data_IF_995179441391
#
_entry.id   IF_995179441391
#
_cell.length_a   1.000
_cell.length_b   1.000
_cell.length_c   1.000
_cell.angle_alpha   90.00
_cell.angle_beta   90.00
_cell.angle_gamma   90.00
#
_symmetry.space_group_name_H-M   'P 1'
#
loop_
_entity.id
_entity.type
_entity.pdbx_description
1 polymer ?
#
# COMPACT_ATOMS: atom_id res chain seq x y z
N UNK A 1 -0.77 -19.03 -18.33
CA UNK A 1 -1.23 -19.86 -17.39
C UNK A 1 0.53 -19.85 -16.53
N UNK A 2 0.68 -21.26 -16.98
CA UNK A 2 1.62 -21.91 -15.84
C UNK A 2 3.06 -20.94 -16.00
N UNK A 3 3.69 -19.63 -17.14
CA UNK A 3 4.52 -18.75 -16.93
C UNK A 3 4.00 -17.84 -15.30
N UNK A 4 3.20 -17.11 -15.67
CA UNK A 4 2.76 -16.35 -14.35
C UNK A 4 2.53 -17.09 -13.25
N UNK A 5 1.78 -18.13 -13.02
CA UNK A 5 1.94 -18.82 -11.92
C UNK A 5 3.45 -19.19 -11.57
N UNK A 6 4.48 -19.90 -12.37
CA UNK A 6 5.66 -19.98 -11.67
C UNK A 6 6.65 -18.92 -10.99
N UNK A 7 6.19 -17.27 -12.01
CA UNK A 7 6.72 -16.52 -11.58
C UNK A 7 6.42 -15.93 -10.06
N UNK A 8 5.27 -15.78 -9.86
CA UNK A 8 4.53 -15.57 -8.55
C UNK A 8 4.73 -16.60 -7.36
N UNK A 9 5.12 -17.59 -7.72
CA UNK A 9 5.20 -18.84 -7.00
C UNK A 9 7.05 -18.70 -6.48
N UNK A 10 7.60 -17.97 -7.24
CA UNK A 10 9.65 -17.55 -7.19
C UNK A 10 9.49 -16.71 -6.60
N UNK A 11 8.87 -15.13 -6.69
CA UNK A 11 8.84 -14.21 -5.95
C UNK A 11 7.91 -14.43 -4.91
N UNK A 12 7.22 -15.36 -4.77
CA UNK A 12 6.70 -15.42 -3.07
C UNK A 12 7.88 -16.58 -1.97
N UNK A 13 8.82 -17.31 -2.71
CA UNK A 13 9.79 -18.00 -1.95
C UNK A 13 10.68 -17.42 -1.59
N UNK A 14 11.17 -16.43 -3.15
CA UNK A 14 12.16 -15.40 -2.77
C UNK A 14 12.11 -14.76 -1.82
N UNK A 15 10.99 -13.76 -1.69
CA UNK A 15 10.20 -13.01 -0.57
C UNK A 15 10.83 -13.61 0.76
N UNK A 16 10.46 -14.81 1.14
CA UNK A 16 10.59 -15.48 2.25
C UNK A 16 11.83 -15.89 2.66
N UNK A 17 12.83 -16.38 2.08
CA UNK A 17 14.12 -16.44 1.91
C UNK A 17 14.88 -15.33 2.25
N UNK A 18 14.34 -14.36 1.31
CA UNK A 18 15.12 -12.88 1.92
C UNK A 18 14.77 -12.18 3.26
N UNK A 19 13.06 -12.73 4.15
CA UNK A 19 12.94 -12.34 4.84
C UNK A 19 13.47 -12.97 6.24
N UNK A 20 13.67 -14.33 6.00
CA UNK A 20 14.38 -15.14 6.69
C UNK A 20 15.83 -14.93 6.77
N UNK A 21 16.41 -13.98 5.79
CA UNK A 21 18.19 -13.74 5.86
C UNK A 21 18.60 -12.78 7.32
N UNK A 22 19.30 -13.57 8.21
CA UNK A 22 19.27 -11.94 9.22
C UNK A 22 20.94 -11.95 8.59
N UNK A 23 21.60 -12.54 8.12
CA UNK A 23 23.19 -12.10 7.84
C UNK A 23 23.29 -11.24 6.54
N UNK A 24 23.99 -9.91 7.05
CA UNK A 24 24.24 -9.17 5.55
C UNK A 24 24.38 -9.25 4.14
N UNK A 25 25.84 -10.21 4.47
CA UNK A 25 26.41 -11.08 3.29
C UNK A 25 25.28 -11.79 2.37
N UNK A 26 24.93 -12.32 3.43
CA UNK A 26 23.25 -13.20 2.60
C UNK A 26 22.48 -12.23 1.41
N UNK A 27 21.59 -11.69 2.47
CA UNK A 27 21.14 -10.41 1.96
C UNK A 27 21.42 -9.83 0.73
N UNK A 28 22.93 -9.27 0.69
CA UNK A 28 23.58 -8.51 -0.15
C UNK A 28 23.57 -10.01 -1.44
N UNK A 29 24.01 -10.99 -1.16
CA UNK A 29 24.05 -12.01 -2.45
C UNK A 29 23.13 -12.52 -2.75
N UNK A 30 21.49 -13.12 -2.00
CA UNK A 30 20.54 -12.53 -2.48
C UNK A 30 19.87 -11.22 -3.84
N UNK A 31 20.18 -10.23 -3.04
CA UNK A 31 19.85 -9.24 -4.07
C UNK A 31 20.61 -9.05 -5.12
N UNK A 32 21.97 -9.51 -5.32
CA UNK A 32 22.98 -9.57 -6.47
C UNK A 32 22.16 -10.60 -7.62
N UNK A 33 21.73 -11.94 -6.73
CA UNK A 33 21.25 -13.19 -7.68
C UNK A 33 19.82 -12.71 -8.02
N UNK A 34 19.27 -11.78 -7.77
CA UNK A 34 17.58 -11.59 -8.44
C UNK A 34 17.84 -10.46 -8.90
N UNK A 35 18.76 -9.21 -9.08
CA UNK A 35 19.08 -8.56 -10.02
C UNK A 35 19.73 -9.39 -11.22
N UNK A 36 20.92 -10.17 -11.28
CA UNK A 36 20.82 -11.58 -12.56
C UNK A 36 20.27 -12.13 -12.93
N UNK A 37 19.50 -12.38 -12.16
CA UNK A 37 17.68 -13.30 -12.53
C UNK A 37 16.97 -12.79 -13.17
N UNK A 38 16.49 -11.03 -13.06
CA UNK A 38 16.07 -10.98 -13.28
C UNK A 38 16.46 -10.19 -15.36
N UNK A 39 17.15 -9.72 -14.94
CA UNK A 39 18.13 -9.24 -16.15
C UNK A 39 18.38 -10.25 -17.24
N UNK A 40 18.68 -11.64 -16.49
CA UNK A 40 18.53 -13.08 -17.45
C UNK A 40 17.23 -13.58 -18.01
N UNK A 41 16.52 -13.21 -17.06
CA UNK A 41 15.10 -13.58 -17.56
C UNK A 41 14.57 -12.03 -18.45
N UNK A 42 15.03 -11.16 -18.35
CA UNK A 42 15.10 -10.35 -19.56
C UNK A 42 15.47 -10.88 -21.15
N UNK A 43 16.93 -10.88 -20.97
CA UNK A 43 17.39 -11.51 -22.20
C UNK A 43 17.05 -12.43 -22.99
N UNK A 44 16.29 -13.62 -21.94
CA UNK A 44 15.81 -14.67 -22.65
C UNK A 44 14.25 -14.49 -22.92
N UNK A 45 13.98 -13.46 -23.09
CA UNK A 45 12.55 -13.09 -23.36
C UNK A 45 11.04 -13.44 -22.12
N UNK A 46 11.51 -13.82 -21.38
CA UNK A 46 10.63 -14.77 -20.43
C UNK A 46 10.14 -13.60 -20.08
N UNK A 47 10.27 -12.90 -19.20
CA UNK A 47 9.57 -11.63 -18.87
C UNK A 47 8.15 -11.17 -19.80
N UNK A 48 8.43 -10.93 -20.99
CA UNK A 48 7.17 -10.86 -21.89
C UNK A 48 6.00 -11.73 -21.86
N UNK A 49 6.28 -13.70 -21.74
CA UNK A 49 5.75 -14.45 -21.52
C UNK A 49 4.82 -14.48 -20.69
N UNK A 50 5.72 -13.72 -19.41
CA UNK A 50 5.04 -13.56 -17.75
C UNK A 50 3.86 -12.76 -17.27
N UNK A 51 4.65 -11.44 -18.88
CA UNK A 51 3.50 -10.50 -18.42
C UNK A 51 1.85 -10.57 -19.14
N UNK A 52 2.70 -11.10 -20.70
CA UNK A 52 1.23 -11.32 -21.30
C UNK A 52 0.13 -12.83 -19.93
N UNK A 53 0.62 -13.12 -19.51
CA UNK A 53 -0.31 -14.23 -18.44
C UNK A 53 -0.76 -13.30 -17.73
N UNK A 54 -0.24 -12.39 -17.16
CA UNK A 54 -0.70 -11.36 -16.21
C UNK A 54 -2.37 -10.78 -16.57
N UNK A 55 -1.62 -10.17 -17.88
CA UNK A 55 -2.55 -9.36 -19.03
C UNK A 55 -4.28 -10.36 -19.10
N UNK A 56 -3.87 -11.69 -19.38
CA UNK A 56 -4.77 -12.65 -19.92
C UNK A 56 -5.77 -12.95 -18.36
N UNK A 57 -5.21 -12.81 -17.18
CA UNK A 57 -5.69 -13.93 -16.04
C UNK A 57 -5.43 -13.07 -14.80
N UNK A 58 -5.76 -12.11 -15.27
CA UNK A 58 -5.41 -10.68 -13.97
C UNK A 58 -5.70 -11.63 -12.58
N UNK A 59 -7.23 -12.02 -12.92
CA UNK A 59 -7.98 -12.12 -11.78
C UNK A 59 -7.80 -13.47 -10.68
N UNK A 60 -6.79 -14.47 -11.32
CA UNK A 60 -6.35 -15.62 -11.07
C UNK A 60 -4.94 -15.31 -10.27
N UNK A 61 -4.21 -14.36 -11.13
CA UNK A 61 -2.95 -14.08 -10.52
C UNK A 61 -2.67 -13.25 -9.35
N UNK A 62 -4.08 -12.41 -9.25
CA UNK A 62 -4.39 -11.31 -8.01
C UNK A 62 -4.61 -12.53 -7.11
N UNK A 63 -5.38 -13.17 -7.11
CA UNK A 63 -5.65 -14.63 -6.19
C UNK A 63 -4.42 -15.37 -5.67
N UNK A 64 -3.87 -15.36 -6.40
CA UNK A 64 -2.56 -15.72 -6.60
C UNK A 64 -1.57 -15.50 -5.19
N UNK A 65 -1.34 -14.06 -5.63
CA UNK A 65 -0.85 -12.80 -4.73
C UNK A 65 -0.75 -12.90 -3.72
N UNK A 66 -2.38 -12.88 -3.43
CA UNK A 66 -2.96 -12.78 -2.15
C UNK A 66 -2.97 -14.15 -0.95
N UNK A 67 -3.19 -15.41 -2.12
CA UNK A 67 -2.58 -16.49 -1.03
C UNK A 67 -1.14 -16.41 -0.81
N UNK A 68 0.30 -15.97 -1.79
CA UNK A 68 1.69 -15.36 -1.43
C UNK A 68 1.94 -14.72 0.05
N UNK A 69 0.88 -14.03 0.18
CA UNK A 69 1.16 -12.82 1.04
C UNK A 69 0.69 -13.48 2.11
N UNK A 70 -0.36 -14.62 2.03
CA UNK A 70 -1.13 -15.10 3.76
C UNK A 70 0.39 -16.27 3.60
N UNK A 71 0.87 -16.96 2.79
CA UNK A 71 1.83 -17.91 3.01
C UNK A 71 2.92 -17.38 3.82
N UNK A 72 3.20 -16.68 3.31
CA UNK A 72 4.27 -15.39 3.95
C UNK A 72 4.21 -15.05 5.49
N UNK A 73 3.03 -14.19 5.88
CA UNK A 73 2.71 -14.33 6.89
C UNK A 73 2.28 -15.60 8.16
N UNK A 74 2.17 -16.36 7.52
CA UNK A 74 1.69 -17.96 8.08
C UNK A 74 2.87 -18.25 8.30
N UNK A 75 3.82 -18.19 7.63
CA UNK A 75 5.25 -18.46 7.84
C UNK A 75 6.57 -17.77 8.89
N UNK A 76 5.95 -16.50 8.73
CA UNK A 76 6.42 -15.70 9.92
C UNK A 76 5.78 -15.40 11.19
N UNK A 77 4.63 -16.17 11.54
CA UNK A 77 3.24 -16.32 12.54
C UNK A 77 3.95 -15.48 13.61
N UNK A 78 5.06 -15.73 14.35
CA UNK A 78 5.50 -15.46 15.22
C UNK A 78 7.17 -14.35 15.41
N UNK A 79 7.11 -14.12 14.35
CA UNK A 79 8.05 -12.71 14.23
C UNK A 79 7.47 -11.46 14.16
N UNK A 80 7.32 -10.65 15.01
CA UNK A 80 6.75 -9.42 14.82
C UNK A 80 7.28 -7.91 13.86
N UNK A 81 8.50 -8.56 13.67
CA UNK A 81 9.53 -7.52 12.87
C UNK A 81 9.32 -8.16 11.34
N UNK A 82 9.18 -9.31 11.21
CA UNK A 82 8.40 -9.16 9.75
C UNK A 82 7.58 -9.46 9.44
N UNK A 83 6.61 -9.47 9.99
CA UNK A 83 4.85 -9.08 9.81
C UNK A 83 4.82 -7.90 10.07
N UNK A 84 5.74 -6.88 10.86
CA UNK A 84 5.55 -5.07 10.59
C UNK A 84 5.77 -4.82 9.08
N UNK A 85 6.71 -5.06 8.56
CA UNK A 85 7.18 -5.04 7.44
C UNK A 85 6.71 -5.20 6.43
N UNK A 86 5.93 -6.44 6.42
CA UNK A 86 4.94 -7.03 4.98
C UNK A 86 3.75 -6.17 5.35
N UNK A 87 3.35 -5.95 6.60
CA UNK A 87 2.00 -4.45 6.70
C UNK A 87 2.64 -3.88 6.23
N UNK A 88 3.54 -2.73 6.27
CA UNK A 88 4.52 -1.39 5.50
C UNK A 88 4.15 -1.65 4.20
N UNK A 89 4.38 -3.02 3.51
CA UNK A 89 4.54 -3.04 2.04
C UNK A 89 2.91 -3.06 2.12
N UNK A 90 2.24 -4.15 2.05
CA UNK A 90 0.94 -3.92 2.06
C UNK A 90 0.31 -2.47 2.00
N UNK A 91 0.49 -1.68 3.41
CA UNK A 91 -0.32 -0.56 2.99
C UNK A 91 0.35 0.54 2.40
N UNK A 92 1.78 0.58 1.94
CA UNK A 92 2.11 1.22 -0.01
C UNK A 92 1.66 0.96 -1.01
N UNK A 93 1.14 -0.65 -1.02
CA UNK A 93 0.64 -0.91 -2.36
C UNK A 93 -0.44 -0.51 -2.36
N UNK A 94 -1.35 0.31 -1.36
CA UNK A 94 -2.55 0.26 -1.42
C UNK A 94 -2.36 2.22 -1.63
N UNK A 95 -1.10 2.67 -1.30
CA UNK A 95 -1.05 3.84 -1.77
C UNK A 95 -0.59 3.94 -2.78
N UNK A 96 -0.05 3.36 -3.37
CA UNK A 96 0.37 2.87 -5.27
C UNK A 96 -0.63 2.37 -6.06
N UNK A 97 -1.93 2.13 -5.85
CA UNK A 97 -2.76 1.77 -6.05
C UNK A 97 -3.30 3.58 -6.84
N UNK A 98 -3.78 4.17 -5.41
CA UNK A 98 -4.12 5.74 -5.96
C UNK A 98 -3.10 6.48 -6.43
N UNK A 99 -1.67 6.21 -6.54
CA UNK A 99 -0.77 6.67 -7.30
C UNK A 99 -0.66 6.14 -9.45
N UNK A 100 -1.40 4.66 -9.23
CA UNK A 100 -1.24 4.41 -10.36
C UNK A 100 -3.08 5.02 -11.10
N UNK A 101 -3.59 5.24 -10.25
CA UNK A 101 -5.01 5.58 -10.60
C UNK A 101 -4.62 7.01 -11.52
N UNK A 102 -4.02 7.92 -10.73
CA UNK A 102 -3.63 9.17 -11.30
C UNK A 102 -2.62 9.32 -12.13
N UNK A 103 -1.97 8.78 -12.08
CA UNK A 103 -0.62 8.72 -13.39
C UNK A 103 -0.78 7.64 -14.94
N UNK A 104 -1.11 6.54 -13.88
CA UNK A 104 -1.76 5.59 -15.30
C UNK A 104 -2.73 5.15 -16.06
N UNK A 105 -3.92 6.10 -15.63
CA UNK A 105 -5.23 6.25 -16.04
C UNK A 105 -5.41 7.59 -16.31
N UNK A 106 -5.50 8.05 -15.51
CA UNK A 106 -5.61 9.91 -15.60
C UNK A 106 -4.86 10.74 -16.43
N UNK A 107 -3.44 10.33 -16.53
CA UNK A 107 -2.45 11.31 -16.77
C UNK A 107 -1.48 12.25 -16.02
N UNK A 108 -2.39 12.48 -14.54
CA UNK A 108 -2.43 13.64 -14.71
C UNK A 108 -0.54 13.34 -13.40
N UNK A 109 0.15 14.10 -13.30
CA UNK A 109 1.55 14.02 -12.63
C UNK A 109 1.25 14.37 -11.59
N UNK A 110 0.66 13.57 -10.42
CA UNK A 110 0.73 14.15 -8.82
C UNK A 110 1.95 13.67 -8.30
N UNK A 111 2.22 14.51 -7.49
CA UNK A 111 3.76 14.47 -6.40
C UNK A 111 3.39 14.51 -5.07
N UNK A 112 1.80 15.22 -4.57
CA UNK A 112 1.38 15.22 -3.34
C UNK A 112 0.84 13.97 -2.60
N UNK A 113 1.31 12.95 -3.11
CA UNK A 113 0.47 11.27 -2.74
C UNK A 113 0.64 11.24 -1.25
N UNK A 114 2.12 11.61 -0.91
CA UNK A 114 2.65 11.37 0.34
C UNK A 114 1.68 12.24 1.13
N UNK A 115 1.44 13.45 0.95
CA UNK A 115 0.83 14.65 1.75
C UNK A 115 -0.74 13.64 1.78
N UNK A 116 -1.08 13.72 0.72
CA UNK A 116 -2.72 12.50 0.78
C UNK A 116 -2.53 11.27 1.73
N UNK A 117 -2.00 10.48 1.87
CA UNK A 117 -1.39 9.59 2.66
C UNK A 117 -1.47 9.88 4.22
N UNK A 118 -0.40 10.93 4.80
CA UNK A 118 -0.07 11.92 5.68
C UNK A 118 -1.28 12.31 6.47
N UNK A 119 -2.36 13.30 5.20
CA UNK A 119 -3.60 13.90 5.78
C UNK A 119 -4.45 12.27 6.47
N UNK A 120 -4.80 11.39 5.75
CA UNK A 120 -5.46 10.29 5.99
C UNK A 120 -4.78 9.56 7.58
N UNK A 121 -3.52 9.54 7.46
CA UNK A 121 -3.13 8.67 8.71
C UNK A 121 -2.97 9.91 9.91
N UNK A 122 -2.55 10.87 9.97
CA UNK A 122 -2.60 12.02 10.72
C UNK A 122 -4.18 12.28 11.09
N UNK A 123 -5.21 12.55 10.48
CA UNK A 123 -6.66 12.20 10.79
C UNK A 123 -6.83 11.01 11.87
N UNK A 124 -6.61 9.93 11.24
CA UNK A 124 -6.50 8.11 11.82
C UNK A 124 -6.07 8.62 13.56
N UNK A 125 -5.04 9.19 13.30
CA UNK A 125 -4.23 9.37 14.82
C UNK A 125 -4.89 10.24 15.76
N UNK A 126 -4.99 11.24 15.74
CA UNK A 126 -5.77 12.23 16.36
C UNK A 126 -7.66 11.74 16.55
N UNK A 127 -8.27 11.26 15.70
CA UNK A 127 -9.46 10.58 15.86
C UNK A 127 -9.34 9.19 17.34
N UNK A 128 -8.40 8.68 17.02
CA UNK A 128 -7.75 7.69 17.53
C UNK A 128 -7.70 8.40 19.56
N UNK A 129 -6.68 9.27 19.42
CA UNK A 129 -6.06 9.84 20.40
C UNK A 129 -6.82 10.37 21.46
N UNK A 130 -7.97 11.45 20.40
CA UNK A 130 -8.84 12.25 21.13
C UNK A 130 -10.04 12.11 21.01
N UNK A 131 -10.57 10.99 20.32
CA UNK A 131 -12.56 11.17 20.53
C UNK A 131 -12.24 9.95 20.76
N UNK A 132 -13.94 9.31 21.03
CA UNK A 132 -14.34 7.87 21.22
C UNK A 132 -14.85 7.37 19.85
N UNK A 133 -14.33 7.68 18.94
CA UNK A 133 -15.47 7.26 17.38
C UNK A 133 -14.99 5.79 17.83
N UNK A 134 -15.58 4.83 17.32
CA UNK A 134 -15.41 3.13 16.76
C UNK A 134 -14.01 3.62 15.78
N UNK A 135 -13.28 2.89 16.09
CA UNK A 135 -11.57 2.63 15.62
C UNK A 135 -11.89 1.97 14.20
N UNK A 136 -13.24 1.48 13.82
CA UNK A 136 -13.71 1.05 12.41
C UNK A 136 -13.51 2.35 11.58
N UNK A 137 -14.34 3.11 11.52
CA UNK A 137 -14.69 4.56 11.92
C UNK A 137 -13.80 5.20 11.26
N UNK A 138 -12.50 5.08 11.81
CA UNK A 138 -11.49 6.01 11.71
C UNK A 138 -11.17 5.90 10.61
N UNK A 139 -10.39 4.59 10.07
CA UNK A 139 -9.78 4.36 8.74
C UNK A 139 -11.14 5.11 7.37
N UNK A 140 -12.52 4.57 7.41
CA UNK A 140 -13.30 5.51 6.04
C UNK A 140 -13.48 7.38 6.42
N UNK A 141 -13.37 7.37 7.65
CA UNK A 141 -13.53 9.03 7.97
C UNK A 141 -11.94 10.07 7.45
N UNK A 142 -10.71 9.17 7.80
CA UNK A 142 -9.29 9.40 7.69
C UNK A 142 -9.17 9.60 5.90
N UNK A 143 -9.09 8.56 5.60
CA UNK A 143 -9.66 8.48 3.85
C UNK A 143 -10.80 9.72 3.38
N UNK A 144 -11.88 9.66 3.97
CA UNK A 144 -12.67 10.90 3.46
C UNK A 144 -11.90 12.30 4.08
N UNK A 145 -11.54 12.86 4.73
CA UNK A 145 -11.11 13.99 4.93
C UNK A 145 -9.33 14.52 3.63
N UNK A 146 -8.67 12.98 3.49
CA UNK A 146 -7.71 13.45 2.57
C UNK A 146 -8.28 13.61 1.07
N UNK A 147 -9.51 12.93 0.54
CA UNK A 147 -10.53 13.01 -0.50
C UNK A 147 -10.95 14.21 -0.42
N UNK A 148 -11.59 14.89 0.68
CA UNK A 148 -11.93 16.73 0.51
C UNK A 148 -10.53 17.36 0.40
N UNK A 149 -9.48 17.27 1.15
CA UNK A 149 -8.65 17.89 1.21
C UNK A 149 -7.89 17.70 -0.22
N UNK A 150 -7.61 16.93 -0.87
CA UNK A 150 -7.62 16.33 -2.57
C UNK A 150 -8.21 16.95 -3.51
N UNK A 151 -9.62 17.14 -3.46
CA UNK A 151 -10.97 17.45 -3.98
C UNK A 151 -10.27 19.10 -3.70
N UNK A 152 -10.36 19.93 -3.00
CA UNK A 152 -9.72 21.13 -2.46
C UNK A 152 -8.77 21.52 -3.56
N UNK A 153 -7.53 20.84 -3.07
CA UNK A 153 -6.20 20.75 -3.73
C UNK A 153 -6.49 20.86 -5.56
N UNK A 154 -7.70 20.00 -5.87
CA UNK A 154 -7.74 20.07 -7.33
C UNK A 154 -8.33 21.67 -7.89
N UNK A 155 -8.87 22.21 -7.52
CA UNK A 155 -9.43 23.47 -7.51
C UNK A 155 -8.29 24.69 -8.42
N UNK A 156 -7.85 25.00 -7.43
CA UNK A 156 -6.28 25.64 -8.21
C UNK A 156 -5.39 24.65 -8.96
N UNK A 157 -5.18 23.32 -8.92
CA UNK A 157 -4.62 22.62 -10.17
C UNK A 157 -5.09 22.48 -11.63
N UNK A 158 -6.65 22.91 -11.55
CA UNK A 158 -7.95 22.46 -12.79
C UNK A 158 -7.04 24.33 -13.50
N UNK A 159 -7.01 24.81 -12.91
CA UNK A 159 -6.65 26.44 -13.40
C UNK A 159 -4.74 26.35 -14.04
N UNK A 160 -4.14 25.68 -13.77
CA UNK A 160 -2.76 25.49 -13.93
C UNK A 160 -3.15 23.97 -15.60
N UNK A 161 -2.13 24.19 -16.47
CA UNK A 161 -1.99 23.53 -18.24
C UNK A 161 -0.44 22.74 -18.09
N UNK A 162 -0.21 21.55 -18.47
CA UNK A 162 0.58 20.73 -18.51
C UNK A 162 1.59 20.48 -17.27
N UNK A 163 3.14 21.25 -17.16
CA UNK A 163 3.73 20.43 -16.25
C UNK A 163 3.47 21.87 -15.21
N UNK A 164 2.83 22.76 -15.11
CA UNK A 164 2.74 23.53 -14.06
C UNK A 164 1.56 22.65 -13.16
N UNK A 165 0.64 22.07 -13.02
CA UNK A 165 -0.24 20.82 -12.28
C UNK A 165 0.58 20.25 -11.16
N UNK A 166 2.23 19.87 -11.94
CA UNK A 166 3.12 18.91 -11.27
C UNK A 166 3.81 20.27 -10.32
N UNK A 167 4.01 21.46 -10.58
CA UNK A 167 4.87 22.19 -9.81
C UNK A 167 3.62 22.42 -8.58
N UNK A 168 2.37 22.60 -8.72
CA UNK A 168 1.06 22.86 -7.59
C UNK A 168 1.47 22.02 -6.66
N UNK A 169 1.12 20.29 -7.44
CA UNK A 169 1.22 19.34 -6.03
C UNK A 169 3.21 19.16 -5.68
N UNK A 170 3.58 19.95 -5.86
CA UNK A 170 5.22 19.99 -5.45
C UNK A 170 5.22 21.02 -3.98
N UNK A 171 4.76 22.06 -4.41
CA UNK A 171 4.61 23.05 -3.67
C UNK A 171 3.10 22.79 -2.51
N UNK A 172 2.20 21.66 -2.56
CA UNK A 172 1.21 21.46 -1.97
C UNK A 172 2.01 20.17 -0.50
N UNK A 173 2.91 19.62 -1.18
CA UNK A 173 4.01 18.54 -0.79
C UNK A 173 4.86 18.88 -0.02
N UNK A 174 5.31 20.32 -0.23
CA UNK A 174 6.15 21.29 0.85
C UNK A 174 5.39 21.96 1.61
N UNK A 175 4.60 22.59 1.26
CA UNK A 175 3.43 23.49 2.24
C UNK A 175 3.17 22.24 3.46
N UNK A 176 2.69 20.91 3.40
CA UNK A 176 1.75 19.80 4.03
C UNK A 176 3.22 19.42 4.97
N UNK A 177 4.64 19.40 4.71
CA UNK A 177 5.60 18.89 5.46
C UNK A 177 5.77 20.03 6.42
N UNK A 178 6.00 21.63 6.28
CA UNK A 178 6.39 22.68 6.62
C UNK A 178 4.97 23.08 7.80
N UNK A 179 3.88 22.64 7.70
CA UNK A 179 2.77 22.44 8.17
C UNK A 179 2.99 21.93 9.37
N UNK A 180 3.56 20.35 9.49
CA UNK A 180 3.53 19.31 10.13
C UNK A 180 4.52 20.42 10.94
N UNK A 181 5.94 20.40 10.56
CA UNK A 181 7.19 20.84 11.11
C UNK A 181 6.33 21.88 12.34
N UNK A 182 5.29 22.55 12.08
CA UNK A 182 5.48 23.98 13.42
C UNK A 182 4.32 23.35 13.71
N UNK A 183 3.46 22.34 13.51
CA UNK A 183 2.33 21.97 14.88
C UNK A 183 2.89 20.48 15.06
N UNK A 184 3.66 21.37 16.30
CA UNK A 184 3.85 20.23 17.56
C UNK A 184 2.85 19.59 18.43
N UNK A 185 1.58 19.61 18.14
CA UNK A 185 0.15 19.11 18.58
C UNK A 185 -0.15 17.78 18.08
N UNK A 186 0.57 17.92 16.61
CA UNK A 186 0.23 16.71 15.63
C UNK A 186 1.50 15.81 15.95
N UNK A 187 2.43 15.78 16.94
CA UNK A 187 3.78 15.27 17.00
C UNK A 187 4.47 15.58 15.86
N UNK A 188 4.25 16.47 15.02
CA UNK A 188 5.37 16.94 14.26
C UNK A 188 5.34 15.86 13.14
N UNK A 189 6.94 15.92 12.35
CA UNK A 189 7.04 14.99 11.13
C UNK A 189 7.32 13.62 11.55
N UNK A 190 7.35 13.31 13.11
CA UNK A 190 7.77 12.49 13.34
C UNK A 190 6.03 11.62 14.08
N UNK A 191 5.26 11.89 13.90
CA UNK A 191 4.06 11.39 13.83
C UNK A 191 3.38 11.97 15.52
N UNK A 192 2.41 10.99 15.74
CA UNK A 192 1.96 10.50 17.45
C UNK A 192 1.97 9.03 17.33
N UNK A 193 1.96 8.82 19.44
CA UNK A 193 1.67 7.38 19.60
C UNK A 193 0.33 7.50 19.34
N UNK A 194 0.21 6.39 18.55
CA UNK A 194 -1.31 5.56 18.56
C UNK A 194 -1.95 4.95 19.31
N UNK A 195 -2.63 4.51 20.26
CA UNK A 195 -3.15 3.53 20.90
C UNK A 195 -3.21 2.20 20.05
N UNK A 196 -3.15 1.35 20.41
CA UNK A 196 -3.77 0.21 20.01
C UNK A 196 -5.24 -0.09 19.50
N UNK A 197 -5.14 -0.57 18.52
CA UNK A 197 -6.85 -0.80 17.73
C UNK A 197 -7.62 -1.64 18.46
N UNK A 198 -9.15 -1.32 18.59
CA UNK A 198 -9.96 -1.98 19.56
C UNK A 198 -11.53 -1.97 18.51
N UNK A 199 -11.70 -3.45 18.20
CA UNK A 199 -12.55 -3.11 17.18
C UNK A 199 -13.51 -4.96 18.03
N UNK A 200 -15.08 -4.36 18.18
CA UNK A 200 -15.85 -4.62 18.98
C UNK A 200 -15.71 -5.14 20.39
N UNK A 201 -14.36 -5.14 21.13
CA UNK A 201 -14.20 -5.35 22.23
C UNK A 201 -12.90 -6.12 22.30
N UNK A 202 -12.66 -6.70 21.33
CA UNK A 202 -11.22 -7.53 20.96
C UNK A 202 -10.06 -6.12 20.60
N UNK A 203 -8.86 -6.52 21.25
CA UNK A 203 -7.60 -5.93 21.41
C UNK A 203 -6.67 -6.27 20.35
N UNK A 204 -6.25 -5.68 19.51
CA UNK A 204 -5.34 -5.92 18.33
C UNK A 204 -3.73 -6.16 19.03
N UNK A 205 -4.01 -5.25 19.59
CA UNK A 205 -2.59 -5.37 20.32
C UNK A 205 -1.95 -6.73 21.33
N UNK A 206 -2.97 -7.54 21.23
CA UNK A 206 -2.93 -8.57 22.20
C UNK A 206 -2.53 -9.53 21.28
N UNK A 207 -1.45 -10.51 22.22
CA UNK A 207 -0.97 -11.52 21.47
C UNK A 207 -2.09 -12.78 21.36
N UNK A 208 -2.20 -13.75 20.39
CA UNK A 208 -3.51 -14.61 20.01
C UNK A 208 -3.03 -15.46 20.85
N UNK A 209 -2.96 -16.29 21.94
CA UNK A 209 -2.56 -17.16 22.21
C UNK A 209 -3.83 -19.07 22.03
N UNK A 210 -3.05 -19.80 20.86
CA UNK A 210 -3.91 -20.70 20.25
C UNK A 210 -3.51 -22.25 20.97
N UNK A 211 -4.48 -22.26 21.76
CA UNK A 211 -4.05 -23.99 22.61
C UNK A 211 -3.21 -24.07 23.55
N UNK A 212 -2.75 -22.47 24.36
CA UNK A 212 -1.31 -22.33 24.93
C UNK A 212 0.08 -22.99 24.93
N UNK A 213 0.07 -22.94 23.84
CA UNK A 213 1.37 -23.15 23.02
C UNK A 213 2.19 -22.21 21.79
N UNK A 214 0.90 -21.99 21.14
CA UNK A 214 1.30 -20.89 19.73
C UNK A 214 1.06 -20.05 20.20
N UNK A 215 2.10 -18.43 20.15
CA UNK A 215 1.70 -17.26 20.80
C UNK A 215 1.82 -16.84 19.40
N UNK A 216 0.60 -16.45 19.18
CA UNK A 216 0.79 -15.75 17.32
C UNK A 216 0.47 -14.09 17.86
N UNK A 217 1.47 -13.50 17.16
CA UNK A 217 2.09 -12.13 16.73
C UNK A 217 1.13 -11.48 16.76
N UNK A 218 0.62 -10.46 17.75
CA UNK A 218 -0.34 -9.23 17.50
C UNK A 218 -0.55 -8.79 15.84
N UNK A 219 0.60 -8.82 15.19
CA UNK A 219 0.97 -7.60 13.77
C UNK A 219 -0.24 -9.00 12.92
N UNK A 220 -0.34 -9.88 13.38
CA UNK A 220 -1.28 -10.38 12.16
C UNK A 220 -3.11 -10.02 12.01
N UNK A 221 -3.33 -9.65 13.19
CA UNK A 221 -4.37 -8.74 13.03
C UNK A 221 -4.35 -7.94 12.26
N UNK A 222 -3.39 -6.99 11.99
CA UNK A 222 -3.13 -5.65 11.39
C UNK A 222 -2.41 -5.85 9.87
N UNK A 223 -2.21 -7.29 10.46
CA UNK A 223 -2.33 -7.68 8.16
C UNK A 223 -3.51 -8.14 8.10
N UNK A 224 -4.14 -8.85 8.85
CA UNK A 224 -5.60 -9.11 7.59
C UNK A 224 -6.40 -7.66 7.63
N UNK A 225 -6.38 -7.05 8.44
CA UNK A 225 -6.92 -5.74 8.05
C UNK A 225 -6.00 -5.10 7.09
N UNK A 226 -4.81 -4.90 6.99
CA UNK A 226 -4.09 -4.54 5.64
C UNK A 226 -4.67 -4.91 4.60
N UNK A 227 -4.59 -6.18 4.04
CA UNK A 227 -4.50 -7.12 3.12
C UNK A 227 -6.34 -7.44 3.19
N UNK A 228 -7.18 -6.92 3.65
CA UNK A 228 -8.61 -6.45 3.45
C UNK A 228 -8.55 -5.43 2.65
N UNK A 229 -7.97 -4.47 3.09
CA UNK A 229 -8.02 -3.03 3.26
C UNK A 229 -7.35 -2.99 1.43
N UNK A 230 -6.00 -4.07 1.21
CA UNK A 230 -5.76 -3.74 -0.02
C UNK A 230 -6.59 -4.69 -1.27
N UNK A 231 -7.20 -5.68 -0.58
CA UNK A 231 -8.32 -6.01 -1.78
C UNK A 231 -9.38 -5.11 -1.54
N UNK A 232 -9.93 -4.65 -0.92
CA UNK A 232 -11.17 -3.56 -1.34
C UNK A 232 -10.67 -2.43 -1.57
N UNK A 233 -9.42 -1.82 -1.82
CA UNK A 233 -8.90 -0.91 -2.90
C UNK A 233 -8.65 -1.45 -3.95
N UNK A 234 -8.11 -2.50 -4.46
CA UNK A 234 -8.08 -3.44 -5.35
C UNK A 234 -9.03 -3.16 -6.21
N UNK A 235 -10.46 -3.85 -5.69
CA UNK A 235 -11.91 -4.22 -6.33
C UNK A 235 -12.50 -2.48 -6.22
N UNK A 236 -12.12 -1.77 -5.46
CA UNK A 236 -12.74 -0.58 -5.97
C UNK A 236 -11.94 0.30 -7.05
N UNK A 237 -10.97 0.14 -7.19
CA UNK A 237 -10.30 0.39 -8.26
C UNK A 237 -10.29 -0.15 -9.62
N UNK A 238 -10.56 -1.30 -10.07
CA UNK A 238 -10.77 -2.10 -10.48
C UNK A 238 -12.68 -1.65 -11.10
N UNK A 239 -13.44 -2.22 -10.35
CA UNK A 239 -14.86 -1.16 -10.56
C UNK A 239 -15.01 0.30 -11.00
N UNK A 240 -13.88 1.67 -10.77
CA UNK A 240 -13.79 2.63 -11.22
C UNK A 240 -13.44 2.43 -12.89
N UNK A 241 -12.37 1.61 -12.65
CA UNK A 241 -11.70 1.44 -14.25
C UNK A 241 -12.79 1.12 -15.19
N UNK A 242 -13.69 -0.07 -15.11
CA UNK A 242 -14.99 0.04 -15.86
C UNK A 242 -16.01 0.72 -15.77
N UNK A 243 -16.31 1.47 -15.51
CA UNK A 243 -17.29 2.26 -15.20
C UNK A 243 -16.69 3.62 -16.37
N UNK A 244 -17.90 4.12 -15.97
CA UNK A 244 -17.97 5.71 -17.35
C UNK A 244 -16.52 6.54 -16.41
N UNK A 245 -16.73 6.38 -15.28
CA UNK A 245 -15.34 7.52 -14.66
C UNK A 245 -13.96 7.03 -15.27
N UNK A 246 -14.09 5.79 -15.39
CA UNK A 246 -12.37 5.30 -16.18
C UNK A 246 -12.61 5.46 -17.32
N UNK A 247 -13.38 5.60 -18.73
CA UNK A 247 -13.30 5.96 -19.75
C UNK A 247 -13.65 7.56 -19.77
N UNK A 248 -13.74 8.42 -19.10
CA UNK A 248 -13.61 10.05 -18.94
C UNK A 248 -11.79 10.29 -18.51
N UNK A 249 -11.69 9.38 -17.67
CA UNK A 249 -10.01 9.73 -17.20
C UNK A 249 -9.20 8.46 -18.09
N UNK A 250 -9.41 8.12 -19.23
CA UNK A 250 -8.40 7.43 -20.36
C UNK A 250 -8.49 8.63 -21.30
N UNK A 251 -10.00 9.44 -21.63
CA UNK A 251 -10.26 10.50 -22.65
C UNK A 251 -9.15 11.31 -22.79
N UNK A 252 -9.18 11.79 -21.29
CA UNK A 252 -8.19 12.95 -20.34
C UNK A 252 -6.83 12.82 -20.72
N UNK A 253 -6.32 11.58 -20.49
CA UNK A 253 -5.20 11.34 -20.49
C UNK A 253 -4.31 11.56 -22.46
N UNK A 254 -5.43 11.39 -23.03
CA UNK A 254 -5.37 11.33 -24.93
C UNK A 254 -4.98 12.58 -25.30
N UNK A 255 -5.70 13.57 -24.45
CA UNK A 255 -5.57 15.28 -25.00
C UNK A 255 -4.05 15.89 -24.33
#
# INVERSE_FOLDING_TARGET
MLPGFFALALVTVYGIVLLAAERQAVIITLLALAILAVLAAQRLGVLEGVGRSFAEREDALGGLAILGAVATAAWFYDNHFVLLLVNSVLVYAVATLGLNLQFGYAGVLNFAGASFFGIGAYTSSVLLTHTAVPHLLVLPIGGFLAALIGSLLVVPVLRTRGHYAAVVTIAFALLFKTFLEVNDVLGGPQGMQVPGMKILGWSFNDNIELGGHIELSFYLNYFAVSLLLLIAAFVLVRRLERSWIGLNLDALRLD
#
